data_IF_445246446299
#
_entry.id   IF_445246446299
#
_cell.length_a   1.000
_cell.length_b   1.000
_cell.length_c   1.000
_cell.angle_alpha   90.00
_cell.angle_beta   90.00
_cell.angle_gamma   90.00
#
_symmetry.space_group_name_H-M   'P 1'
#
loop_
_entity.id
_entity.type
_entity.pdbx_description
1 polymer ?
#
# COMPACT_ATOMS: atom_id res chain seq x y z
N UNK A 1 14.79 -5.60 4.61
CA UNK A 1 13.36 -5.63 4.58
C UNK A 1 12.50 -6.70 4.28
N UNK A 2 11.50 -6.42 5.34
CA UNK A 2 10.32 -7.62 4.87
C UNK A 2 9.41 -6.99 4.24
N UNK A 3 8.24 -7.93 3.73
CA UNK A 3 6.69 -7.25 2.73
C UNK A 3 6.26 -6.64 3.45
N UNK A 4 6.12 -6.27 5.07
CA UNK A 4 5.54 -5.30 5.38
C UNK A 4 6.21 -3.94 5.21
N UNK A 5 7.26 -3.40 5.64
CA UNK A 5 7.88 -2.68 5.37
C UNK A 5 8.07 -1.98 4.15
N UNK A 6 8.17 -3.16 2.86
CA UNK A 6 8.41 -3.08 1.58
C UNK A 6 6.32 -2.32 1.35
N UNK A 7 5.95 -3.26 1.51
CA UNK A 7 4.15 -2.76 1.42
C UNK A 7 3.85 -0.91 1.94
N UNK A 8 4.51 -0.88 2.97
CA UNK A 8 4.46 0.55 3.72
C UNK A 8 4.89 1.95 2.99
N UNK A 9 6.03 1.14 2.55
CA UNK A 9 7.17 2.25 1.37
C UNK A 9 6.33 2.39 0.39
N UNK A 10 5.95 1.70 -0.72
CA UNK A 10 5.17 1.52 -1.75
C UNK A 10 4.12 2.10 -1.43
N UNK A 11 3.06 2.29 -0.60
CA UNK A 11 1.95 3.04 -0.38
C UNK A 11 2.16 4.29 -0.66
N UNK A 12 3.09 4.77 0.45
CA UNK A 12 3.81 6.34 0.56
C UNK A 12 4.41 6.91 -0.90
N UNK A 13 5.16 5.70 -1.21
CA UNK A 13 5.60 6.34 -2.78
C UNK A 13 4.93 6.78 -3.68
N UNK A 14 3.59 5.75 -3.66
CA UNK A 14 1.92 5.81 -4.55
C UNK A 14 1.62 7.24 -4.25
N UNK A 15 1.58 7.57 -3.12
CA UNK A 15 1.05 8.92 -2.54
C UNK A 15 1.33 9.92 -3.03
N UNK A 16 2.37 9.69 -2.97
CA UNK A 16 3.81 10.93 -3.68
C UNK A 16 3.54 11.07 -5.06
N UNK A 17 3.30 9.86 -5.45
CA UNK A 17 3.55 10.24 -7.47
C UNK A 17 2.03 10.58 -7.85
N UNK A 18 0.72 9.74 -6.99
CA UNK A 18 -0.20 10.70 -7.26
C UNK A 18 -0.75 12.13 -6.46
N UNK A 19 0.05 12.50 -5.78
CA UNK A 19 -0.07 13.86 -4.95
C UNK A 19 -1.59 13.55 -4.11
N UNK A 20 -1.67 12.22 -3.28
CA UNK A 20 -2.60 12.25 -2.35
C UNK A 20 -2.02 11.93 -1.03
N UNK A 21 -2.72 12.43 0.12
CA UNK A 21 -2.45 12.06 1.00
C UNK A 21 -3.53 10.26 1.50
N UNK A 22 -3.06 10.19 2.41
CA UNK A 22 -3.47 8.58 2.92
C UNK A 22 -4.67 9.27 3.57
N UNK A 23 -5.47 10.06 3.98
CA UNK A 23 -6.90 10.59 3.52
C UNK A 23 -7.15 10.12 2.46
N UNK A 24 -6.70 10.99 1.65
CA UNK A 24 -7.29 10.76 0.02
C UNK A 24 -7.35 9.51 -0.51
N UNK A 25 -6.16 8.96 -0.16
CA UNK A 25 -6.38 7.20 -0.60
C UNK A 25 -7.14 6.18 -0.16
N UNK A 26 -7.28 6.78 1.23
CA UNK A 26 -8.90 5.55 2.18
C UNK A 26 -10.02 5.84 1.00
N UNK A 27 -9.92 7.62 1.19
CA UNK A 27 -11.21 7.77 0.36
C UNK A 27 -11.65 7.36 -1.12
N UNK A 28 -10.86 7.31 -1.96
CA UNK A 28 -10.49 7.38 -3.20
C UNK A 28 -10.80 5.47 -2.99
N UNK A 29 -10.19 4.54 -2.43
CA UNK A 29 -10.03 3.57 -1.95
C UNK A 29 -11.53 2.80 -1.85
N UNK A 30 -12.21 3.48 -1.11
CA UNK A 30 -13.37 3.44 -0.31
C UNK A 30 -13.08 2.76 0.49
N UNK A 31 -12.20 2.35 1.55
CA UNK A 31 -12.09 2.06 2.55
C UNK A 31 -11.58 3.28 4.21
N UNK A 32 -11.78 3.12 5.10
CA UNK A 32 -11.73 3.69 6.35
C UNK A 32 -10.01 4.05 6.44
N UNK A 33 -10.21 5.28 6.91
CA UNK A 33 -8.79 6.03 7.19
C UNK A 33 -7.23 4.82 8.18
N UNK A 34 -8.59 4.45 9.27
CA UNK A 34 -7.80 3.72 10.57
C UNK A 34 -7.91 2.18 9.31
N UNK A 35 -7.92 1.33 8.48
CA UNK A 35 -7.79 0.60 7.64
C UNK A 35 -6.40 0.84 7.13
N UNK A 36 -6.34 2.13 6.04
CA UNK A 36 -4.98 2.26 5.22
C UNK A 36 -3.89 2.81 6.70
N UNK A 37 -4.16 3.29 7.63
CA UNK A 37 -2.96 3.43 8.87
C UNK A 37 -2.18 2.50 9.03
N UNK A 38 -3.29 1.67 9.24
CA UNK A 38 -2.85 0.29 9.75
C UNK A 38 -1.59 -0.29 8.70
N UNK A 39 -2.10 -0.11 7.49
CA UNK A 39 -0.69 -0.36 6.50
C UNK A 39 0.66 0.07 7.06
N UNK A 40 0.58 1.53 7.16
CA UNK A 40 1.35 2.55 7.58
C UNK A 40 2.23 2.17 8.55
N UNK A 41 1.26 2.33 9.95
CA UNK A 41 1.90 2.65 11.16
C UNK A 41 2.38 1.02 12.32
N UNK A 42 1.96 -0.17 11.09
CA UNK A 42 3.12 -1.22 11.81
C UNK A 42 1.85 -2.43 12.06
N UNK A 43 0.85 -1.56 12.22
CA UNK A 43 -0.29 -2.83 13.12
C UNK A 43 -1.07 -3.88 12.59
N UNK A 44 -0.91 -3.45 11.10
CA UNK A 44 -1.18 -4.45 10.37
C UNK A 44 0.18 -5.66 9.77
N UNK A 45 0.49 -6.75 10.67
CA UNK A 45 1.82 -7.45 9.82
C UNK A 45 1.15 -8.40 8.65
N UNK A 46 0.12 -8.40 8.15
CA UNK A 46 -0.44 -9.30 7.40
C UNK A 46 -1.28 -8.59 6.63
N UNK A 47 -0.78 -7.11 5.70
CA UNK A 47 -1.94 -6.81 4.89
C UNK A 47 -2.70 -7.71 3.64
N UNK A 48 -3.83 -7.76 3.86
CA UNK A 48 -4.63 -8.36 3.01
C UNK A 48 -4.55 -8.44 1.71
N UNK A 49 -4.40 -9.30 0.84
CA UNK A 49 -4.19 -8.74 -0.95
C UNK A 49 -5.35 -7.82 -1.53
N UNK A 50 -6.36 -8.40 -1.13
CA UNK A 50 -7.81 -7.65 -1.52
C UNK A 50 -7.64 -5.98 -1.01
N UNK A 51 -6.81 -5.90 0.48
CA UNK A 51 -6.85 -4.75 0.96
C UNK A 51 -5.86 -4.10 -0.20
N UNK A 52 -4.83 -4.23 -0.73
CA UNK A 52 -3.88 -4.12 -1.76
C UNK A 52 -4.45 -3.79 -2.78
N UNK A 53 -5.58 -4.62 -3.61
CA UNK A 53 -6.28 -4.69 -4.49
C UNK A 53 -6.75 -3.18 -4.57
N UNK A 54 -7.72 -3.02 -3.58
CA UNK A 54 -8.28 -1.91 -3.31
C UNK A 54 -7.66 -0.50 -3.26
N UNK A 55 -6.47 -0.70 -2.69
CA UNK A 55 -5.54 0.37 -3.46
C UNK A 55 -5.71 1.04 -4.42
N UNK A 56 -5.29 -0.32 -5.16
CA UNK A 56 -4.78 -0.01 -6.70
C UNK A 56 -6.22 0.29 -7.56
N UNK A 57 -7.52 -0.61 -7.00
CA UNK A 57 -8.45 0.68 -7.74
C UNK A 57 -9.00 1.45 -7.79
N UNK A 58 -8.75 2.23 -6.77
CA UNK A 58 -9.22 3.69 -6.11
C UNK A 58 -7.60 4.39 -6.74
N UNK A 59 -6.42 4.46 -7.12
CA UNK A 59 -5.32 4.61 -7.82
C UNK A 59 -5.42 4.68 -9.54
N UNK A 60 -6.62 4.04 -9.89
CA UNK A 60 -6.94 3.47 -11.10
C UNK A 60 -5.45 3.05 -11.54
N UNK A 61 -4.84 1.92 -10.90
CA UNK A 61 -3.46 1.04 -11.51
C UNK A 61 -3.57 -0.58 -11.51
N UNK A 62 -2.93 -1.07 -12.07
CA UNK A 62 -3.19 -2.77 -11.92
C UNK A 62 -2.65 -3.47 -11.03
N UNK A 63 -3.01 -4.26 -9.98
CA UNK A 63 -2.17 -5.08 -8.89
C UNK A 63 -0.84 -5.49 -9.27
N UNK A 64 -0.31 -5.97 -10.70
CA UNK A 64 1.05 -5.95 -11.21
C UNK A 64 1.98 -5.39 -10.60
N UNK A 65 1.18 -3.70 -11.22
CA UNK A 65 1.90 -2.39 -11.79
C UNK A 65 2.55 -1.78 -9.90
N UNK A 66 1.41 -2.68 -8.85
CA UNK A 66 2.07 -2.68 -7.25
C UNK A 66 3.34 -3.11 -6.85
N UNK A 67 3.28 -4.17 -7.50
CA UNK A 67 4.50 -4.86 -6.94
C UNK A 67 5.53 -4.75 -8.02
N UNK A 68 5.40 -4.02 -9.18
CA UNK A 68 6.86 -3.97 -10.10
C UNK A 68 7.25 -2.70 -9.55
N UNK A 69 7.82 -2.91 -8.62
CA UNK A 69 8.54 -1.88 -7.95
C UNK A 69 10.23 -2.59 -7.30
N UNK A 70 11.46 -1.94 -7.56
CA UNK A 70 12.80 -2.24 -6.77
C UNK A 70 12.57 -2.76 -5.18
N UNK A 71 11.83 -2.21 -4.40
CA UNK A 71 11.53 -2.20 -3.25
C UNK A 71 10.98 -3.83 -2.65
N UNK A 72 10.98 -4.51 -3.80
CA UNK A 72 9.90 -5.50 -3.58
C UNK A 72 11.18 -6.85 -3.86
N UNK A 73 12.67 -6.54 -4.40
CA UNK A 73 13.22 -7.26 -4.49
C UNK A 73 13.83 -7.70 -3.36
N UNK A 74 14.45 -9.10 -3.20
CA UNK A 74 15.69 -9.47 -2.00
C UNK A 74 14.86 -9.70 -0.47
N UNK A 75 13.35 -9.21 -0.65
CA UNK A 75 12.78 -9.41 0.76
C UNK A 75 12.77 -10.18 2.12
N UNK A 76 13.00 -10.20 2.91
CA UNK A 76 13.20 -11.17 3.81
C UNK A 76 12.06 -12.13 4.34
N UNK A 77 12.34 -13.46 4.61
CA UNK A 77 10.69 -13.93 4.80
C UNK A 77 10.32 -13.69 6.50
N UNK A 78 11.18 -12.79 7.00
CA UNK A 78 10.48 -12.65 8.64
C UNK A 78 10.29 -11.18 8.98
#
# INVERSE_FOLDING_TARGET
MDLQHAVKYRIMKLCQMHNVTINGLAMLSGMSQSTVNSLIDGSSQNPKLLTILRLCLGLNMELKEFFDDPIFKNLDDE
#
